data_IF_236696243735
#
_entry.id   IF_236696243735
#
_cell.length_a   1.000
_cell.length_b   1.000
_cell.length_c   1.000
_cell.angle_alpha   90.00
_cell.angle_beta   90.00
_cell.angle_gamma   90.00
#
_symmetry.space_group_name_H-M   'P 1'
#
loop_
_entity.id
_entity.type
_entity.pdbx_description
1 polymer ?
#
# COMPACT_ATOMS: atom_id res chain seq x y z
N UNK A 1 35.89 38.20 -28.38
CA UNK A 1 35.97 37.58 -27.11
C UNK A 1 34.32 37.46 -26.59
N UNK A 2 33.92 36.22 -26.82
CA UNK A 2 32.03 36.41 -25.96
C UNK A 2 31.64 34.79 -25.96
N UNK A 3 31.99 33.94 -27.34
CA UNK A 3 31.65 32.67 -27.48
C UNK A 3 31.91 31.55 -26.16
N UNK A 4 32.87 32.12 -25.66
CA UNK A 4 33.14 31.35 -24.26
C UNK A 4 32.28 31.29 -22.83
N UNK A 5 31.59 32.61 -23.04
CA UNK A 5 30.79 33.01 -22.16
C UNK A 5 29.45 32.22 -22.39
N UNK A 6 28.94 32.31 -23.44
CA UNK A 6 27.55 31.74 -23.98
C UNK A 6 27.62 29.89 -24.26
N UNK A 7 28.85 29.50 -24.28
CA UNK A 7 28.64 28.31 -23.91
C UNK A 7 28.99 27.90 -22.60
N UNK A 8 28.99 28.41 -21.60
CA UNK A 8 29.21 28.14 -19.94
C UNK A 8 28.05 28.35 -19.27
N UNK A 9 27.23 29.18 -20.46
CA UNK A 9 25.68 29.70 -19.36
C UNK A 9 24.56 28.56 -20.24
N UNK A 10 24.69 28.39 -21.51
CA UNK A 10 24.43 26.70 -21.95
C UNK A 10 24.59 25.74 -21.31
N UNK A 11 25.92 25.51 -21.06
CA UNK A 11 26.30 23.96 -20.26
C UNK A 11 25.40 24.29 -18.55
N UNK A 12 25.62 25.48 -17.84
CA UNK A 12 24.82 25.73 -16.68
C UNK A 12 23.49 25.32 -16.74
N UNK A 13 22.96 25.99 -18.06
CA UNK A 13 21.44 25.49 -18.08
C UNK A 13 20.76 24.28 -18.42
N UNK A 14 21.41 23.14 -19.51
CA UNK A 14 21.55 22.14 -19.42
C UNK A 14 21.39 20.95 -18.25
N UNK A 15 22.83 21.61 -17.25
CA UNK A 15 22.97 20.53 -16.53
C UNK A 15 21.94 20.96 -15.09
N UNK A 16 21.51 22.24 -15.25
CA UNK A 16 19.93 22.34 -14.22
C UNK A 16 18.67 21.70 -14.69
N UNK A 17 18.79 20.97 -15.44
CA UNK A 17 17.42 20.23 -15.95
C UNK A 17 17.65 18.45 -15.96
N UNK A 18 18.52 18.01 -15.03
CA UNK A 18 18.74 16.76 -14.81
C UNK A 18 18.57 16.11 -13.37
N UNK A 19 18.05 17.21 -12.65
CA UNK A 19 17.38 16.36 -10.97
C UNK A 19 16.14 16.78 -11.12
N UNK A 20 15.23 16.87 -11.75
CA UNK A 20 14.10 16.80 -11.41
C UNK A 20 13.87 15.20 -10.75
N UNK A 21 13.65 15.58 -9.74
CA UNK A 21 13.63 14.23 -8.29
C UNK A 21 12.73 13.06 -8.78
N UNK A 22 12.68 12.36 -9.68
CA UNK A 22 11.44 11.63 -10.09
C UNK A 22 11.06 10.74 -8.48
N UNK A 23 9.26 11.49 -8.30
CA UNK A 23 8.67 11.25 -7.28
C UNK A 23 8.74 9.56 -7.23
N UNK A 24 8.41 8.90 -6.29
CA UNK A 24 8.42 7.64 -6.39
C UNK A 24 6.62 7.16 -6.91
N UNK A 25 6.43 6.16 -7.37
CA UNK A 25 5.24 6.11 -7.82
C UNK A 25 4.82 4.98 -6.50
N UNK A 26 3.60 5.62 -5.52
CA UNK A 26 2.89 4.60 -4.66
C UNK A 26 1.77 4.59 -4.13
N UNK A 27 1.19 3.62 -3.67
CA UNK A 27 -0.31 3.42 -2.92
C UNK A 27 -0.42 4.50 -2.22
N UNK A 28 -1.28 5.08 -2.01
CA UNK A 28 -1.81 5.77 -0.52
C UNK A 28 -2.11 5.48 0.53
N UNK A 29 -1.80 6.57 1.34
CA UNK A 29 -2.49 5.58 2.59
C UNK A 29 -4.22 5.28 2.99
N UNK A 30 -4.89 6.18 2.19
CA UNK A 30 -6.52 6.25 1.97
C UNK A 30 -6.74 4.95 1.34
N UNK A 31 -6.01 4.61 0.34
CA UNK A 31 -6.10 3.62 -0.70
C UNK A 31 -5.73 2.00 -0.07
N UNK A 32 -4.61 1.96 1.00
CA UNK A 32 -4.10 0.92 1.71
C UNK A 32 -5.73 0.87 2.90
N UNK A 33 -5.95 1.93 3.39
CA UNK A 33 -6.71 1.31 4.04
C UNK A 33 -8.33 0.89 3.69
N UNK A 34 -8.79 1.96 2.57
CA UNK A 34 -10.19 1.83 1.65
C UNK A 34 -9.92 -0.21 1.48
N UNK A 35 -8.87 -0.37 0.51
CA UNK A 35 -8.70 -1.75 0.40
C UNK A 35 -8.46 -3.08 1.66
N UNK A 36 -8.08 -2.30 2.91
CA UNK A 36 -7.89 -3.45 4.00
C UNK A 36 -9.76 -3.62 4.41
N UNK A 37 -10.31 -2.45 4.53
CA UNK A 37 -11.40 -2.10 4.66
C UNK A 37 -12.58 -3.37 3.83
N UNK A 38 -12.50 -2.74 2.67
CA UNK A 38 -13.60 -3.38 1.72
C UNK A 38 -13.73 -4.34 1.49
N UNK A 39 -11.90 -5.44 1.36
CA UNK A 39 -11.66 -6.24 0.58
C UNK A 39 -11.54 -7.40 2.00
N UNK A 40 -9.57 -6.91 2.48
CA UNK A 40 -9.29 -7.84 3.60
C UNK A 40 -8.18 -6.86 3.42
N UNK A 41 -7.21 -7.32 4.79
CA UNK A 41 -6.76 -6.98 5.30
C UNK A 41 -4.96 -7.47 4.10
N UNK A 42 -5.29 -8.57 3.71
CA UNK A 42 -4.53 -9.02 2.87
C UNK A 42 -4.20 -7.78 1.68
N UNK A 43 -5.03 -7.81 0.85
CA UNK A 43 -5.11 -6.42 -0.16
C UNK A 43 -4.66 -5.20 0.68
N UNK A 44 -4.63 -4.72 1.82
CA UNK A 44 -3.93 -3.71 1.76
C UNK A 44 -2.89 -3.97 2.00
N UNK A 45 -2.34 -4.97 2.89
CA UNK A 45 -0.89 -5.69 2.80
C UNK A 45 -0.45 -5.78 1.99
N UNK A 46 -0.92 -6.05 0.63
CA UNK A 46 -0.20 -6.47 -0.83
C UNK A 46 0.17 -4.64 -1.46
N UNK A 47 -0.86 -3.77 -1.53
CA UNK A 47 -0.67 -2.60 -1.46
C UNK A 47 0.60 -1.99 -0.90
N UNK A 48 0.81 -1.71 -0.09
CA UNK A 48 1.69 -1.81 1.39
C UNK A 48 3.23 -2.29 0.61
N UNK A 49 3.41 -3.17 0.96
CA UNK A 49 4.10 -4.28 0.44
C UNK A 49 4.95 -4.01 -1.07
N UNK A 50 4.08 -3.52 -2.06
CA UNK A 50 4.37 -2.69 -3.66
C UNK A 50 5.32 -1.80 -2.78
N UNK A 51 4.69 -0.78 -1.87
CA UNK A 51 5.15 0.35 -1.97
C UNK A 51 6.59 0.52 -1.40
N UNK A 52 6.75 -0.30 -0.21
CA UNK A 52 8.02 -0.73 0.40
C UNK A 52 8.82 -1.08 -0.68
N UNK A 53 8.22 -2.22 -1.32
CA UNK A 53 9.25 -3.13 -2.41
C UNK A 53 9.73 -2.02 -3.61
N UNK A 54 9.36 -0.86 -3.58
CA UNK A 54 9.52 0.17 -4.71
C UNK A 54 10.17 1.38 -4.03
N UNK A 55 10.21 1.71 -2.69
CA UNK A 55 11.09 2.24 -1.75
C UNK A 55 12.46 1.55 -1.72
N UNK A 56 12.88 0.04 -1.88
CA UNK A 56 13.86 -0.63 -1.09
C UNK A 56 14.10 -1.13 -0.37
N UNK A 57 12.87 -0.76 1.12
CA UNK A 57 12.63 -0.88 2.49
C UNK A 57 12.62 -2.47 2.37
N UNK A 58 13.49 -3.51 2.12
CA UNK A 58 13.76 -4.57 2.58
C UNK A 58 13.59 -5.12 4.04
N UNK A 59 13.89 -4.16 4.90
CA UNK A 59 13.76 -4.42 6.26
C UNK A 59 11.91 -4.29 6.59
N UNK A 60 11.33 -3.48 5.97
CA UNK A 60 10.06 -3.31 6.25
C UNK A 60 9.34 -4.10 5.80
N UNK A 61 9.74 -4.52 4.73
CA UNK A 61 8.85 -5.55 3.48
C UNK A 61 8.51 -6.31 4.24
N UNK A 62 9.59 -7.30 4.64
CA UNK A 62 9.94 -8.61 5.99
C UNK A 62 9.18 -8.23 7.10
N UNK A 63 9.02 -6.89 7.75
CA UNK A 63 8.17 -6.88 8.87
C UNK A 63 6.69 -6.76 8.61
N UNK A 64 6.15 -6.44 7.51
CA UNK A 64 4.80 -6.09 7.28
C UNK A 64 4.61 -7.54 6.56
N UNK A 65 5.01 -8.34 5.87
CA UNK A 65 5.02 -9.54 5.73
C UNK A 65 4.63 -10.56 6.69
N UNK A 66 5.54 -10.44 7.87
CA UNK A 66 5.61 -11.19 9.17
C UNK A 66 4.39 -11.38 9.80
N UNK A 67 4.55 -9.32 9.70
CA UNK A 67 2.94 -8.82 10.62
C UNK A 67 1.58 -9.78 9.88
N UNK A 68 1.34 -9.41 8.93
CA UNK A 68 0.43 -9.48 7.88
C UNK A 68 -0.33 -11.01 8.11
N UNK A 69 0.81 -11.83 7.84
CA UNK A 69 0.80 -13.62 8.75
C UNK A 69 0.19 -13.64 9.61
N UNK A 70 0.73 -12.87 10.54
CA UNK A 70 0.18 -13.12 12.06
C UNK A 70 -0.78 -12.79 12.46
N UNK A 71 -1.00 -11.56 11.76
CA UNK A 71 -2.48 -11.28 12.11
C UNK A 71 -3.67 -11.57 11.31
N UNK A 72 -3.35 -12.56 10.18
CA UNK A 72 -4.41 -13.48 9.58
C UNK A 72 -4.76 -14.47 10.71
N UNK A 73 -3.84 -14.91 10.68
CA UNK A 73 -3.91 -16.00 10.94
C UNK A 73 -4.45 -16.09 12.75
N UNK A 74 -3.87 -15.02 13.97
CA UNK A 74 -5.22 -14.62 15.01
C UNK A 74 -6.17 -14.08 14.11
N UNK A 75 -6.92 -13.79 13.29
CA UNK A 75 -8.23 -13.15 12.90
C UNK A 75 -8.64 -14.42 12.45
N UNK A 76 -8.53 -15.40 11.94
CA UNK A 76 -9.25 -16.55 11.64
C UNK A 76 -8.93 -16.95 12.97
N UNK A 77 -8.34 -17.24 13.91
CA UNK A 77 -8.42 -17.58 14.84
C UNK A 77 -9.48 -17.34 15.87
N UNK A 78 -9.48 -15.87 16.10
CA UNK A 78 -10.58 -14.91 16.87
C UNK A 78 -11.73 -15.50 16.37
N UNK A 79 -11.96 -14.81 15.11
CA UNK A 79 -13.25 -15.18 13.93
C UNK A 79 -13.78 -16.60 14.52
N UNK A 80 -13.48 -18.10 14.45
CA UNK A 80 -13.59 -19.50 14.66
C UNK A 80 -14.34 -19.35 16.14
N UNK A 81 -13.49 -18.94 16.78
CA UNK A 81 -14.02 -18.61 18.44
C UNK A 81 -15.09 -18.31 18.87
N UNK A 82 -15.88 -17.24 17.98
CA UNK A 82 -16.27 -16.36 18.53
C UNK A 82 -17.68 -17.28 18.15
N UNK A 83 -18.68 -17.17 19.17
CA UNK A 83 -20.00 -17.94 19.28
C UNK A 83 -21.00 -16.75 19.12
N UNK A 84 -21.43 -16.24 18.08
CA UNK A 84 -22.53 -15.46 17.76
C UNK A 84 -22.64 -14.72 16.71
N UNK A 85 -23.82 -13.93 16.53
CA UNK A 85 -24.01 -13.39 14.63
C UNK A 85 -23.15 -12.19 14.55
N UNK A 86 -22.47 -11.40 15.00
CA UNK A 86 -21.52 -10.39 15.50
C UNK A 86 -20.11 -10.44 14.47
N UNK A 87 -20.80 -9.53 13.22
CA UNK A 87 -19.70 -9.99 11.95
C UNK A 87 -18.69 -8.46 13.06
N UNK A 88 -17.70 -8.93 13.31
CA UNK A 88 -16.10 -8.46 13.76
C UNK A 88 -15.52 -8.53 12.30
N UNK A 89 -15.78 -8.75 11.64
CA UNK A 89 -14.59 -9.38 10.35
C UNK A 89 -14.58 -7.75 9.95
N UNK A 90 -15.44 -6.90 9.56
CA UNK A 90 -15.01 -5.52 9.31
C UNK A 90 -14.41 -4.55 10.07
N UNK A 91 -14.72 -4.43 11.43
CA UNK A 91 -13.81 -3.53 12.29
C UNK A 91 -12.26 -4.31 12.38
N UNK A 92 -12.62 -5.48 12.45
CA UNK A 92 -10.93 -6.08 12.70
C UNK A 92 -9.98 -5.58 10.86
N UNK A 93 -10.60 -5.89 9.94
CA UNK A 93 -10.34 -5.71 9.04
C UNK A 93 -9.86 -3.82 8.63
N UNK A 94 -10.63 -2.98 9.09
CA UNK A 94 -10.03 -1.82 9.23
C UNK A 94 -9.00 -1.41 10.38
N UNK A 95 -8.94 -2.33 11.40
CA UNK A 95 -7.84 -2.13 12.59
C UNK A 95 -6.51 -2.50 11.99
N UNK A 96 -6.86 -3.83 11.27
CA UNK A 96 -5.45 -4.07 10.12
C UNK A 96 -4.67 -3.33 9.53
N UNK A 97 -5.92 -2.40 8.77
CA UNK A 97 -5.71 -1.69 7.79
C UNK A 97 -4.74 -0.10 8.17
N UNK A 98 -5.45 0.43 9.62
CA UNK A 98 -5.17 1.28 10.36
C UNK A 98 -3.62 0.74 10.53
N UNK A 99 -3.04 -0.43 11.74
CA UNK A 99 -1.80 -0.62 11.59
C UNK A 99 -1.08 -0.23 10.19
N UNK A 100 -1.39 -1.24 9.54
CA UNK A 100 -0.74 -0.70 8.10
C UNK A 100 -0.24 0.68 7.47
N UNK A 101 -1.62 1.77 8.17
CA UNK A 101 -1.28 2.92 7.50
C UNK A 101 -0.63 4.12 8.44
N UNK A 102 -0.61 3.55 9.41
CA UNK A 102 -0.18 4.75 10.97
C UNK A 102 0.79 4.14 11.56
N UNK A 103 1.22 2.67 11.90
CA UNK A 103 2.16 2.41 12.23
C UNK A 103 3.40 1.98 11.58
N UNK A 104 3.02 1.17 10.37
CA UNK A 104 3.91 1.00 9.03
C UNK A 104 4.29 1.98 8.14
N UNK A 105 3.29 2.58 7.37
CA UNK A 105 3.43 3.99 6.21
C UNK A 105 4.25 5.22 7.56
N UNK A 106 4.03 5.39 8.41
CA UNK A 106 4.43 6.35 9.27
C UNK A 106 5.96 6.46 9.90
N UNK A 107 6.05 5.04 9.65
CA UNK A 107 7.14 4.36 10.45
C UNK A 107 8.55 4.25 9.42
N UNK A 108 8.16 3.83 8.25
CA UNK A 108 9.06 3.09 7.11
C UNK A 108 9.18 4.33 5.95
N UNK A 109 7.82 4.85 5.50
CA UNK A 109 7.68 5.36 4.44
C UNK A 109 8.06 6.88 5.19
N UNK A 110 7.36 7.40 5.82
CA UNK A 110 7.21 8.84 6.72
C UNK A 110 5.70 10.00 6.18
N UNK A 111 5.37 10.69 6.82
CA UNK A 111 3.98 11.31 7.30
C UNK A 111 3.98 12.46 6.07
N UNK A 112 5.26 12.84 5.56
CA UNK A 112 5.30 14.44 5.03
C UNK A 112 5.83 13.93 3.65
N UNK A 113 6.06 12.38 3.28
CA UNK A 113 7.25 11.75 2.27
C UNK A 113 6.15 12.28 0.71
N UNK A 114 6.68 13.39 -0.37
CA UNK A 114 6.22 13.28 -1.33
C UNK A 114 6.26 12.08 -2.06
N UNK A 115 5.06 11.98 -2.71
CA UNK A 115 5.46 11.01 -3.81
C UNK A 115 4.04 10.94 -4.90
N UNK A 116 4.04 10.25 -6.12
CA UNK A 116 2.83 10.50 -7.14
C UNK A 116 2.08 9.40 -6.78
N UNK A 117 0.75 9.70 -7.10
CA UNK A 117 -0.23 8.70 -6.35
C UNK A 117 -0.59 7.58 -7.84
N UNK A 118 0.30 5.92 -7.15
CA UNK A 118 -0.43 5.33 -8.08
C UNK A 118 -1.26 4.98 -8.71
N UNK A 119 -2.23 4.68 -9.86
CA UNK A 119 -3.70 4.21 -10.13
C UNK A 119 -3.75 3.25 -9.63
N UNK A 120 -4.97 3.11 -8.64
CA UNK A 120 -5.98 2.22 -8.36
C UNK A 120 -6.57 1.25 -8.96
N UNK A 121 -6.63 1.56 -10.51
CA UNK A 121 -7.04 0.83 -10.93
C UNK A 121 -7.27 -1.08 -10.97
N UNK A 122 -5.82 -0.75 -11.96
CA UNK A 122 -5.02 -2.41 -11.72
C UNK A 122 -5.55 -3.34 -10.45
N UNK A 123 -5.33 -2.78 -9.54
CA UNK A 123 -5.20 -3.39 -7.89
C UNK A 123 -6.80 -3.62 -7.90
N UNK A 124 -7.67 -2.83 -7.87
CA UNK A 124 -8.91 -2.97 -7.62
C UNK A 124 -9.94 -3.92 -8.45
N UNK A 125 -9.47 -3.98 -10.04
CA UNK A 125 -9.79 -5.08 -10.33
C UNK A 125 -9.48 -6.25 -10.50
N UNK A 126 -8.46 -6.60 -9.55
CA UNK A 126 -7.80 -7.81 -9.37
C UNK A 126 -8.46 -8.65 -7.94
N UNK A 127 -8.51 -7.45 -6.98
CA UNK A 127 -9.44 -7.36 -6.16
C UNK A 127 -10.83 -7.79 -6.01
N UNK A 128 -11.69 -7.06 -6.94
CA UNK A 128 -12.63 -7.74 -7.79
C UNK A 128 -13.32 -8.69 -8.20
N UNK A 129 -12.12 -9.25 -9.14
CA UNK A 129 -12.30 -10.23 -9.50
C UNK A 129 -11.94 -11.78 -8.45
N UNK A 130 -11.43 -11.40 -7.67
CA UNK A 130 -10.83 -12.57 -6.84
C UNK A 130 -12.54 -12.44 -5.37
N UNK A 131 -12.37 -11.22 -5.27
CA UNK A 131 -13.34 -10.63 -3.75
C UNK A 131 -15.10 -11.04 -4.33
N UNK A 132 -15.27 -10.73 -5.24
CA UNK A 132 -16.65 -11.19 -5.65
C UNK A 132 -17.21 -12.83 -5.80
N UNK A 133 -16.40 -13.36 -6.84
CA UNK A 133 -16.26 -15.29 -6.93
C UNK A 133 -16.56 -15.41 -5.32
N UNK A 134 -15.49 -15.34 -4.61
CA UNK A 134 -15.56 -15.53 -3.11
C UNK A 134 -17.15 -15.48 -2.59
N UNK A 135 -17.28 -14.31 -2.59
CA UNK A 135 -18.47 -13.88 -1.60
C UNK A 135 -19.61 -14.27 -2.14
N UNK A 136 -19.74 -14.37 -3.69
CA UNK A 136 -20.73 -16.11 -4.39
C UNK A 136 -20.82 -16.89 -3.91
N UNK A 137 -19.53 -17.65 -3.72
CA UNK A 137 -19.50 -19.04 -3.45
C UNK A 137 -19.83 -19.14 -1.94
N UNK A 138 -19.49 -18.47 -1.02
CA UNK A 138 -20.18 -18.13 0.08
C UNK A 138 -21.59 -17.94 0.82
N UNK A 139 -22.15 -17.32 -0.65
CA UNK A 139 -23.78 -17.08 -0.17
C UNK A 139 -24.27 -18.05 -0.83
N UNK A 140 -23.88 -19.20 -1.85
CA UNK A 140 -24.68 -20.28 -2.39
C UNK A 140 -23.83 -21.27 -1.97
N UNK A 141 -22.89 -21.83 -1.41
CA UNK A 141 -22.96 -22.72 -0.95
C UNK A 141 -22.17 -22.94 0.77
N UNK A 142 -22.23 -21.78 1.41
CA UNK A 142 -22.11 -21.29 3.11
C UNK A 142 -23.47 -21.77 3.56
#
# INVERSE_FOLDING_TARGET
MNENIEEKDRTEVQNKNHEAKELPLLYSKRLILLFSGLFSILFGAVLMLSNLRKLGERKAYFQVLTFVIIYVTGLVYTLSSIKGGTNFSLPLNLLGGFILTEYFWNGYIGKETEYQKKSWVKPALISLCISVPAFLALVYFG
#
